data_IF_260507516788
#
_entry.id   IF_260507516788
#
_cell.length_a   1.000
_cell.length_b   1.000
_cell.length_c   1.000
_cell.angle_alpha   90.00
_cell.angle_beta   90.00
_cell.angle_gamma   90.00
#
_symmetry.space_group_name_H-M   'P 1'
#
loop_
_entity.id
_entity.type
_entity.pdbx_description
1 polymer ?
#
# COMPACT_ATOMS: atom_id res chain seq x y z
N UNK A 1 -22.07 6.61 25.99
CA UNK A 1 -22.47 5.51 25.52
C UNK A 1 -24.35 5.67 25.01
N UNK A 2 -24.68 5.64 23.62
CA UNK A 2 -25.98 5.98 23.23
C UNK A 2 -26.47 4.67 22.83
N UNK A 3 -27.77 4.63 23.16
CA UNK A 3 -28.21 3.60 23.53
C UNK A 3 -29.65 3.86 22.73
N UNK A 4 -30.60 2.85 21.87
CA UNK A 4 -31.44 3.26 21.17
C UNK A 4 -32.62 1.43 20.89
N UNK A 5 -33.74 2.08 21.29
CA UNK A 5 -34.77 0.59 21.51
C UNK A 5 -36.02 1.14 20.11
N UNK A 6 -35.96 0.11 19.06
CA UNK A 6 -37.29 -0.10 18.24
C UNK A 6 -37.58 -0.82 17.97
N UNK A 7 -39.32 -1.08 17.88
CA UNK A 7 -40.28 -1.61 18.13
C UNK A 7 -40.47 -2.25 16.73
N UNK A 8 -40.02 -1.88 15.33
CA UNK A 8 -40.02 -2.55 14.15
C UNK A 8 -38.79 -3.27 13.26
N UNK A 9 -39.07 -4.11 12.77
CA UNK A 9 -38.41 -5.13 12.25
C UNK A 9 -37.10 -3.69 11.27
N UNK A 10 -37.79 -2.95 10.72
CA UNK A 10 -37.11 -1.72 9.83
C UNK A 10 -36.01 -1.14 10.40
N UNK A 11 -37.03 -0.87 11.76
CA UNK A 11 -35.71 -0.27 13.39
C UNK A 11 -34.57 -1.33 13.21
N UNK A 12 -34.79 -2.31 13.26
CA UNK A 12 -33.78 -3.32 13.64
C UNK A 12 -32.66 -3.63 12.69
N UNK A 13 -33.20 -3.57 11.32
CA UNK A 13 -32.06 -3.13 10.17
C UNK A 13 -31.37 -1.76 10.05
N UNK A 14 -31.56 -1.08 10.41
CA UNK A 14 -31.25 0.58 10.82
C UNK A 14 -30.39 0.72 11.69
N UNK A 15 -31.05 0.12 12.44
CA UNK A 15 -29.60 0.16 14.21
C UNK A 15 -28.18 -0.51 13.44
N UNK A 16 -28.93 -2.28 13.67
CA UNK A 16 -27.63 -3.01 12.62
C UNK A 16 -26.46 -2.43 11.64
N UNK A 17 -27.25 -1.28 10.70
CA UNK A 17 -26.66 -0.23 9.54
C UNK A 17 -25.92 0.33 10.36
N UNK A 18 -26.14 0.86 11.04
CA UNK A 18 -25.47 1.74 12.28
C UNK A 18 -24.01 1.15 13.29
N UNK A 19 -23.86 0.38 13.10
CA UNK A 19 -23.22 -0.98 13.92
C UNK A 19 -23.63 -0.84 15.20
N UNK A 20 -24.88 -0.97 15.61
CA UNK A 20 -25.29 -0.94 16.73
C UNK A 20 -25.21 -2.26 17.31
N UNK A 21 -24.38 -2.63 18.87
CA UNK A 21 -24.74 -4.20 19.29
C UNK A 21 -25.81 -4.48 19.80
N UNK A 22 -26.82 -5.10 20.03
CA UNK A 22 -27.72 -5.49 20.31
C UNK A 22 -27.00 -6.10 21.97
N UNK A 23 -27.99 -5.27 23.24
CA UNK A 23 -27.85 -5.86 24.68
C UNK A 23 -29.38 -6.11 24.92
N UNK A 24 -29.14 -7.89 25.05
CA UNK A 24 -30.64 -8.80 25.32
C UNK A 24 -30.83 -8.13 26.85
N UNK A 25 -30.05 -8.19 27.86
CA UNK A 25 -30.11 -7.24 29.54
C UNK A 25 -31.23 -6.17 29.42
N UNK A 26 -31.19 -5.40 28.20
CA UNK A 26 -31.59 -3.68 28.35
C UNK A 26 -32.58 -3.45 26.71
N UNK A 27 -32.70 -4.95 26.27
CA UNK A 27 -33.77 -4.49 25.10
C UNK A 27 -33.54 -3.63 24.26
N UNK A 28 -32.43 -3.03 24.02
CA UNK A 28 -31.48 -1.88 23.33
C UNK A 28 -30.53 -2.49 22.64
N UNK A 29 -30.30 -1.40 21.83
CA UNK A 29 -29.20 -1.51 20.98
C UNK A 29 -27.84 -0.21 21.50
N UNK A 30 -27.01 -0.71 21.82
CA UNK A 30 -25.88 -0.12 22.49
C UNK A 30 -24.95 0.14 20.62
N UNK A 31 -24.73 1.99 21.13
CA UNK A 31 -23.59 2.34 20.24
C UNK A 31 -22.37 2.90 20.83
N UNK A 32 -20.93 2.56 20.55
CA UNK A 32 -19.71 3.20 21.04
C UNK A 32 -19.53 4.40 20.39
N UNK A 33 -20.22 4.37 18.89
CA UNK A 33 -20.13 6.20 18.48
C UNK A 33 -21.09 6.47 17.18
N UNK A 34 -21.45 7.35 17.10
CA UNK A 34 -22.47 7.81 15.82
C UNK A 34 -21.80 9.14 15.50
N UNK A 35 -21.90 9.23 14.34
CA UNK A 35 -21.46 10.74 14.02
C UNK A 35 -22.94 11.84 14.24
N UNK A 36 -22.26 13.13 14.43
CA UNK A 36 -23.72 14.07 14.42
C UNK A 36 -24.75 13.65 13.54
N UNK A 37 -24.37 13.25 12.19
CA UNK A 37 -25.06 13.39 11.19
C UNK A 37 -26.07 11.53 11.21
N UNK A 38 -25.70 10.69 12.00
CA UNK A 38 -25.91 9.51 11.97
C UNK A 38 -27.29 9.80 13.21
N UNK A 39 -26.80 10.19 14.33
CA UNK A 39 -27.12 10.68 15.74
C UNK A 39 -28.53 11.53 14.87
N UNK A 40 -28.59 12.52 14.15
CA UNK A 40 -29.76 13.33 13.62
C UNK A 40 -30.77 12.08 12.86
N UNK A 41 -29.62 11.48 12.03
CA UNK A 41 -30.78 10.40 11.87
C UNK A 41 -32.04 9.28 12.46
N UNK A 42 -30.93 9.17 13.83
CA UNK A 42 -31.25 7.66 14.62
C UNK A 42 -32.56 9.24 15.37
N UNK A 43 -32.52 9.88 15.83
CA UNK A 43 -33.50 10.75 16.29
C UNK A 43 -35.01 11.39 16.04
N UNK A 44 -34.32 11.26 14.16
CA UNK A 44 -35.74 11.29 13.28
C UNK A 44 -36.28 10.16 13.01
N UNK A 45 -36.17 9.13 13.46
CA UNK A 45 -36.87 7.73 13.35
C UNK A 45 -37.94 7.23 14.06
N UNK A 46 -38.99 7.73 13.68
CA UNK A 46 -40.53 7.66 14.15
C UNK A 46 -40.59 5.84 15.44
N UNK A 47 -40.94 6.16 16.56
CA UNK A 47 -41.05 5.04 17.37
C UNK A 47 -39.67 4.69 17.56
N UNK A 48 -38.47 5.36 17.71
CA UNK A 48 -37.33 4.68 17.78
C UNK A 48 -37.11 5.87 18.94
N UNK A 49 -36.65 5.26 20.32
CA UNK A 49 -36.36 5.91 21.64
C UNK A 49 -34.98 6.35 21.87
N UNK A 50 -34.04 7.14 21.78
CA UNK A 50 -32.63 7.25 21.73
C UNK A 50 -32.05 7.70 23.61
N UNK A 51 -31.74 7.47 23.80
CA UNK A 51 -31.09 8.07 25.26
C UNK A 51 -29.66 7.77 25.05
N UNK A 52 -29.12 8.57 26.07
CA UNK A 52 -27.62 8.81 26.06
C UNK A 52 -27.07 10.32 25.32
N UNK A 53 -26.05 11.14 26.11
CA UNK A 53 -25.71 12.58 25.71
C UNK A 53 -24.88 12.38 23.95
N UNK A 54 -25.11 13.48 23.50
CA UNK A 54 -24.44 13.88 22.38
C UNK A 54 -22.83 13.43 22.46
N UNK A 55 -23.20 12.84 21.24
CA UNK A 55 -21.30 12.42 21.00
C UNK A 55 -20.11 13.29 21.48
N UNK A 56 -19.50 13.33 22.19
CA UNK A 56 -18.09 13.52 22.79
C UNK A 56 -17.51 13.41 21.23
N UNK A 57 -16.92 14.34 20.87
CA UNK A 57 -16.43 14.34 19.25
C UNK A 57 -14.92 13.29 19.27
N UNK A 58 -15.38 12.46 18.75
CA UNK A 58 -14.38 11.41 17.86
C UNK A 58 -13.46 10.27 19.34
N UNK A 59 -13.85 9.19 19.45
CA UNK A 59 -12.90 8.53 20.14
C UNK A 59 -11.34 9.08 20.09
N UNK A 60 -10.69 9.13 19.26
CA UNK A 60 -9.29 9.42 19.13
C UNK A 60 -9.11 11.04 19.91
N UNK A 61 -10.18 11.59 20.85
CA UNK A 61 -10.36 13.12 20.94
C UNK A 61 -10.67 13.23 22.39
N UNK A 62 -10.66 12.54 23.34
CA UNK A 62 -10.74 12.32 24.70
C UNK A 62 -9.75 11.01 25.17
N UNK A 63 -8.85 10.99 25.58
CA UNK A 63 -8.68 10.28 26.67
C UNK A 63 -9.06 10.37 28.10
N UNK A 64 -9.33 9.57 28.84
CA UNK A 64 -10.17 9.30 30.15
C UNK A 64 -9.15 10.29 31.05
N UNK A 65 -9.95 10.61 31.97
CA UNK A 65 -8.93 11.72 32.68
C UNK A 65 -7.25 10.95 33.38
N UNK A 66 -8.16 9.45 33.97
CA UNK A 66 -7.20 8.26 34.14
C UNK A 66 -6.17 8.24 33.32
N UNK A 67 -5.99 8.38 31.68
CA UNK A 67 -5.40 7.67 31.06
C UNK A 67 -4.58 9.76 30.84
N UNK A 68 -5.20 10.60 31.38
CA UNK A 68 -4.60 11.79 30.79
C UNK A 68 -3.56 11.90 32.19
N UNK A 69 -3.79 11.44 33.25
CA UNK A 69 -3.03 11.72 34.64
C UNK A 69 -1.65 10.42 34.39
N UNK A 70 -2.09 9.66 33.60
CA UNK A 70 -1.11 8.19 33.14
C UNK A 70 -0.12 8.63 31.97
N UNK A 71 -0.82 9.39 31.29
CA UNK A 71 0.05 9.81 30.12
C UNK A 71 1.07 11.07 30.74
N UNK A 72 0.12 12.16 31.42
CA UNK A 72 1.48 13.34 32.41
C UNK A 72 2.63 12.73 32.82
N UNK A 73 1.98 11.77 33.80
CA UNK A 73 2.92 10.79 34.97
C UNK A 73 4.33 10.15 33.78
N UNK A 74 3.92 9.78 32.53
CA UNK A 74 4.69 8.88 31.64
C UNK A 74 4.96 10.24 30.56
N UNK A 75 4.58 10.95 30.08
CA UNK A 75 5.13 11.87 29.13
C UNK A 75 6.07 13.45 29.98
N UNK A 76 5.68 13.52 31.24
CA UNK A 76 6.90 14.69 31.95
C UNK A 76 7.74 14.09 32.60
N UNK A 77 8.13 12.56 32.22
CA UNK A 77 9.29 11.68 32.84
C UNK A 77 10.49 11.73 32.29
N UNK A 78 10.22 11.77 30.51
CA UNK A 78 11.04 11.50 29.58
C UNK A 78 11.77 12.47 28.62
N UNK A 79 11.55 13.91 29.13
CA UNK A 79 12.07 14.78 28.39
C UNK A 79 13.48 15.46 28.65
N UNK A 80 13.95 14.25 28.68
CA UNK A 80 15.60 14.52 28.07
C UNK A 80 15.68 14.87 26.80
N UNK A 81 15.30 16.04 26.44
CA UNK A 81 15.39 16.49 24.64
C UNK A 81 16.79 16.42 24.45
N UNK A 82 17.91 16.08 25.35
CA UNK A 82 19.02 16.63 25.07
C UNK A 82 19.77 15.02 24.75
N UNK A 83 19.04 13.77 25.39
CA UNK A 83 19.60 12.27 25.06
C UNK A 83 18.73 12.34 23.44
N UNK A 84 17.89 12.71 23.29
CA UNK A 84 17.50 12.33 21.89
C UNK A 84 18.07 12.83 21.41
N UNK A 85 18.25 14.36 20.95
CA UNK A 85 19.73 14.73 20.04
C UNK A 85 20.94 14.70 19.94
N UNK A 86 21.12 13.85 20.81
CA UNK A 86 22.56 13.45 21.17
C UNK A 86 22.73 12.24 19.85
N UNK A 87 21.37 11.27 19.89
CA UNK A 87 21.89 10.35 18.77
C UNK A 87 21.61 10.14 17.04
N UNK A 88 21.17 11.98 17.07
CA UNK A 88 21.03 11.80 15.53
C UNK A 88 21.92 12.63 14.85
N UNK A 89 22.41 11.97 13.37
CA UNK A 89 23.29 12.82 12.15
C UNK A 89 22.80 14.50 11.99
N UNK A 90 23.77 15.19 12.51
CA UNK A 90 23.22 16.76 11.81
C UNK A 90 23.31 16.64 10.57
N UNK A 91 22.70 17.70 10.11
CA UNK A 91 22.54 18.32 8.56
C UNK A 91 23.99 18.40 8.24
N UNK A 92 24.09 17.64 6.96
CA UNK A 92 25.61 17.38 6.47
C UNK A 92 26.17 15.92 7.17
N UNK A 93 25.78 15.10 7.60
CA UNK A 93 26.04 13.51 7.30
C UNK A 93 25.83 13.04 6.29
N UNK A 94 26.48 11.94 5.69
CA UNK A 94 26.48 11.64 4.71
C UNK A 94 25.03 10.19 4.95
N UNK A 95 24.44 10.22 3.74
CA UNK A 95 23.00 9.14 3.69
C UNK A 95 23.78 7.81 4.13
N UNK A 96 23.60 7.00 5.24
CA UNK A 96 23.40 5.56 5.20
C UNK A 96 22.89 4.90 4.53
N UNK A 97 23.40 4.03 3.71
CA UNK A 97 22.82 2.88 2.58
C UNK A 97 22.58 1.66 3.48
N UNK A 98 21.60 0.82 3.04
CA UNK A 98 21.32 -0.31 3.71
C UNK A 98 20.92 -1.16 2.37
N UNK A 99 21.25 -1.97 1.83
CA UNK A 99 20.99 -3.17 1.13
C UNK A 99 22.02 -3.27 -0.07
N UNK A 100 21.70 -3.63 -0.94
CA UNK A 100 22.54 -4.19 -1.97
C UNK A 100 22.10 -3.54 -3.39
N UNK A 101 21.04 -2.40 -3.49
CA UNK A 101 20.56 -1.59 -4.86
C UNK A 101 20.70 -0.39 -4.22
N UNK A 102 21.75 0.83 -4.71
CA UNK A 102 21.44 2.18 -4.24
C UNK A 102 20.88 3.33 -5.71
N UNK A 103 20.32 2.59 -6.69
CA UNK A 103 20.22 2.93 -8.07
C UNK A 103 19.11 4.23 -8.10
N UNK A 104 18.34 3.85 -6.80
CA UNK A 104 16.96 4.67 -6.51
C UNK A 104 17.08 5.82 -5.95
N UNK A 105 18.56 6.03 -5.26
CA UNK A 105 18.49 6.85 -4.39
C UNK A 105 18.33 8.56 -4.44
N UNK A 106 19.07 8.98 -6.31
CA UNK A 106 18.57 9.95 -6.74
C UNK A 106 17.56 10.32 -7.09
N UNK A 107 16.19 9.17 -6.77
CA UNK A 107 14.87 9.59 -7.85
C UNK A 107 13.85 9.87 -6.69
N UNK A 108 14.23 9.70 -5.72
CA UNK A 108 13.00 10.59 -4.05
C UNK A 108 13.39 12.02 -4.23
N UNK A 109 12.18 12.89 -3.95
CA UNK A 109 12.47 13.95 -3.75
C UNK A 109 13.46 14.51 -2.82
N UNK A 110 13.81 13.90 -1.83
CA UNK A 110 15.01 13.82 -0.75
C UNK A 110 16.21 13.44 -1.33
N UNK A 111 17.21 14.38 -1.83
CA UNK A 111 18.29 13.25 -2.42
C UNK A 111 19.73 13.31 -0.88
N UNK A 112 19.22 13.52 0.09
CA UNK A 112 19.93 13.62 0.95
C UNK A 112 19.23 12.52 2.71
N UNK A 113 18.51 11.51 2.31
CA UNK A 113 17.74 11.42 3.41
C UNK A 113 18.59 10.70 4.26
N UNK A 114 18.26 9.99 5.65
CA UNK A 114 19.51 10.26 6.97
C UNK A 114 19.46 8.75 6.40
N UNK A 115 18.73 7.75 6.22
CA UNK A 115 18.81 6.42 6.23
C UNK A 115 18.23 5.93 4.18
N UNK A 116 18.66 5.33 3.64
CA UNK A 116 18.19 4.92 2.71
C UNK A 116 18.59 3.07 2.76
N UNK A 117 16.91 2.70 1.86
CA UNK A 117 17.12 1.52 2.17
C UNK A 117 16.96 0.71 0.87
N UNK A 118 17.50 0.15 -0.03
CA UNK A 118 17.59 0.22 -1.77
C UNK A 118 18.12 -1.62 -1.87
N UNK A 119 16.89 -2.41 -2.33
CA UNK A 119 17.36 -3.99 -2.43
C UNK A 119 16.71 -4.07 -4.20
N UNK A 120 17.62 -4.75 -4.56
CA UNK A 120 17.64 -5.37 -6.03
C UNK A 120 16.98 -6.01 -6.06
N UNK A 121 15.76 -6.73 -5.40
CA UNK A 121 15.00 -7.73 -5.79
C UNK A 121 14.26 -7.54 -4.49
N UNK A 122 12.79 -8.41 -4.36
CA UNK A 122 11.74 -9.07 -3.40
C UNK A 122 12.66 -10.22 -2.59
N UNK A 123 13.11 -10.81 -3.21
CA UNK A 123 14.03 -11.87 -2.46
C UNK A 123 15.54 -10.77 -1.51
N UNK A 124 16.02 -10.05 -2.31
CA UNK A 124 17.23 -9.44 -1.36
C UNK A 124 16.57 -8.89 -0.07
N UNK A 125 15.95 -8.18 -0.53
CA UNK A 125 14.72 -7.51 0.63
C UNK A 125 13.87 -8.15 2.16
N UNK A 126 13.29 -9.35 1.54
CA UNK A 126 13.23 -10.36 2.27
C UNK A 126 14.64 -11.21 3.06
N UNK A 127 15.61 -11.57 2.48
CA UNK A 127 16.84 -12.03 2.91
C UNK A 127 17.21 -11.21 3.93
N UNK A 128 17.31 -9.58 4.08
CA UNK A 128 17.79 -8.83 4.61
C UNK A 128 16.88 -8.60 5.55
N UNK A 129 15.96 -8.56 5.92
CA UNK A 129 14.51 -8.29 7.02
C UNK A 129 14.45 -9.92 7.40
N UNK A 130 14.76 -10.67 7.24
CA UNK A 130 14.96 -12.15 7.75
C UNK A 130 15.98 -12.55 8.53
N UNK A 131 17.29 -10.94 8.65
CA UNK A 131 18.05 -11.39 9.99
C UNK A 131 18.12 -10.32 10.73
N UNK A 132 17.12 -9.95 11.34
CA UNK A 132 16.38 -8.71 11.86
C UNK A 132 16.47 -9.57 12.79
N UNK A 133 16.39 -9.07 14.11
CA UNK A 133 16.34 -9.04 15.81
C UNK A 133 15.25 -7.99 16.08
N UNK A 134 13.83 -8.87 16.99
CA UNK A 134 13.66 -7.97 17.66
C UNK A 134 14.53 -7.14 18.17
N UNK A 135 14.00 -5.45 18.23
CA UNK A 135 14.37 -5.05 19.15
C UNK A 135 14.42 -4.89 20.92
N UNK A 136 15.31 -5.32 21.32
CA UNK A 136 15.01 -5.47 23.24
C UNK A 136 14.51 -4.08 24.03
N UNK A 137 14.53 -3.20 23.17
CA UNK A 137 13.92 -2.10 23.97
C UNK A 137 12.51 -1.65 24.34
N UNK A 138 12.32 -1.30 25.45
CA UNK A 138 10.73 -1.20 26.14
C UNK A 138 10.16 0.13 25.36
N UNK A 139 10.27 0.41 24.51
CA UNK A 139 9.67 1.64 23.64
C UNK A 139 8.60 0.88 22.36
N UNK A 140 7.29 1.11 22.97
CA UNK A 140 6.40 0.17 22.04
C UNK A 140 6.46 0.13 20.42
N UNK A 141 7.61 0.87 19.88
CA UNK A 141 7.28 1.27 18.24
C UNK A 141 9.01 0.49 17.82
N UNK A 142 10.02 0.61 18.44
CA UNK A 142 10.84 -0.24 17.71
C UNK A 142 10.59 -0.78 17.31
N UNK A 143 9.40 -1.99 17.79
CA UNK A 143 9.07 -3.57 17.34
C UNK A 143 8.23 -3.66 16.75
N UNK A 144 7.41 -2.50 16.05
CA UNK A 144 6.27 -2.18 15.34
C UNK A 144 5.66 -3.46 14.14
N UNK A 145 7.18 -3.94 13.58
CA UNK A 145 7.04 -4.95 12.78
C UNK A 145 6.39 -6.25 13.17
N UNK A 146 7.13 -6.30 14.76
CA UNK A 146 6.68 -7.62 15.86
C UNK A 146 5.16 -7.50 15.89
N UNK A 147 4.72 -6.57 15.68
CA UNK A 147 3.23 -6.00 16.99
C UNK A 147 1.74 -5.87 16.45
N UNK A 148 0.89 -5.49 16.85
CA UNK A 148 0.03 -4.82 16.14
C UNK A 148 -1.36 -6.35 15.68
N UNK A 149 -2.46 -5.68 16.32
CA UNK A 149 -3.40 -6.32 15.78
C UNK A 149 -3.33 -7.21 14.03
N UNK A 150 -4.24 -8.37 13.86
CA UNK A 150 -4.25 -8.63 12.25
C UNK A 150 -5.57 -8.00 11.52
N UNK A 151 -6.26 -7.28 12.02
CA UNK A 151 -7.12 -6.49 11.57
C UNK A 151 -6.27 -5.40 10.91
N UNK A 152 -5.20 -5.12 11.63
CA UNK A 152 -4.35 -3.97 10.82
C UNK A 152 -3.14 -4.46 10.52
N UNK A 153 -2.07 -5.70 10.49
CA UNK A 153 -1.80 -5.73 10.12
C UNK A 153 -1.84 -7.08 9.02
N UNK A 154 -3.13 -7.78 8.78
CA UNK A 154 -2.99 -8.56 7.93
C UNK A 154 -2.36 -9.57 8.24
N UNK A 155 -1.51 -10.17 9.37
CA UNK A 155 -0.60 -11.72 10.03
C UNK A 155 -0.82 -11.19 11.09
N UNK A 156 -0.75 -12.52 11.58
CA UNK A 156 -0.90 -12.53 13.40
C UNK A 156 0.69 -12.50 13.85
N UNK A 157 1.75 -12.10 13.18
CA UNK A 157 3.50 -12.10 13.60
C UNK A 157 4.08 -11.68 12.39
N UNK A 158 5.34 -11.58 12.71
CA UNK A 158 6.56 -11.22 12.00
C UNK A 158 6.67 -12.32 10.57
N UNK A 159 7.08 -13.53 11.38
CA UNK A 159 7.29 -14.70 10.93
C UNK A 159 6.56 -15.22 9.90
N UNK A 160 5.21 -14.96 9.80
CA UNK A 160 4.18 -14.82 8.67
C UNK A 160 4.29 -14.21 7.77
N UNK A 161 4.60 -12.91 7.98
CA UNK A 161 4.50 -11.74 6.99
C UNK A 161 6.07 -12.04 6.16
N UNK A 162 7.01 -12.74 6.68
CA UNK A 162 8.07 -12.85 6.12
C UNK A 162 7.69 -14.20 5.12
N UNK A 163 6.99 -15.32 5.65
CA UNK A 163 6.76 -16.52 4.84
C UNK A 163 5.82 -16.08 3.64
N UNK A 164 4.81 -14.99 3.79
CA UNK A 164 3.86 -14.68 2.52
C UNK A 164 5.07 -13.65 1.77
N UNK A 165 5.74 -13.07 1.82
CA UNK A 165 7.02 -12.45 1.31
C UNK A 165 7.81 -13.31 0.46
N UNK A 166 8.36 -14.38 1.30
CA UNK A 166 9.59 -15.40 0.42
C UNK A 166 8.25 -16.21 -0.46
N UNK A 167 7.06 -16.65 -0.28
CA UNK A 167 6.50 -17.83 -1.14
C UNK A 167 5.06 -17.72 -1.18
N UNK A 168 4.91 -15.94 -1.39
CA UNK A 168 3.75 -15.40 -1.99
C UNK A 168 2.26 -15.66 -0.88
N UNK A 169 1.88 -14.35 -1.42
CA UNK A 169 0.20 -14.26 -1.14
C UNK A 169 -0.59 -14.93 -2.04
N UNK A 170 -0.82 -16.61 -1.79
CA UNK A 170 -1.83 -17.28 -2.50
C UNK A 170 -3.29 -16.55 -2.46
N UNK A 171 -3.52 -16.30 -1.57
CA UNK A 171 -4.97 -15.68 -1.08
C UNK A 171 -4.93 -15.17 -2.03
N UNK A 172 -4.21 -13.77 -1.80
CA UNK A 172 -4.36 -12.56 -2.69
C UNK A 172 -4.07 -12.65 -3.96
N UNK A 173 -3.32 -13.58 -4.76
CA UNK A 173 -3.44 -14.40 -5.68
C UNK A 173 -4.54 -14.69 -6.15
N UNK A 174 -5.23 -15.42 -5.54
CA UNK A 174 -6.33 -16.31 -5.87
C UNK A 174 -7.46 -15.22 -6.33
N UNK A 175 -7.66 -13.96 -5.49
CA UNK A 175 -8.46 -12.66 -5.77
C UNK A 175 -8.06 -12.35 -6.88
N UNK A 176 -6.49 -11.64 -6.97
CA UNK A 176 -6.09 -11.39 -8.35
C UNK A 176 -6.56 -12.05 -9.47
N UNK A 177 -6.77 -13.29 -9.85
CA UNK A 177 -6.83 -14.26 -10.90
C UNK A 177 -8.29 -14.27 -11.23
N UNK A 178 -9.11 -14.20 -10.13
CA UNK A 178 -10.89 -13.73 -10.63
C UNK A 178 -10.76 -12.16 -10.89
N UNK A 179 -10.25 -11.25 -10.43
CA UNK A 179 -10.66 -10.01 -11.02
C UNK A 179 -9.51 -9.30 -11.98
N UNK A 180 -8.49 -10.41 -12.37
CA UNK A 180 -7.89 -10.07 -13.43
C UNK A 180 -8.60 -9.78 -14.68
N UNK A 181 -8.66 -8.76 -15.92
CA UNK A 181 -9.36 -8.81 -17.18
C UNK A 181 -8.69 -9.89 -17.77
N UNK A 182 -9.17 -10.54 -19.13
CA UNK A 182 -8.10 -11.51 -19.90
C UNK A 182 -7.11 -10.98 -20.22
N UNK A 183 -6.01 -11.77 -20.26
CA UNK A 183 -4.36 -11.18 -20.76
C UNK A 183 -4.77 -10.45 -22.15
N UNK A 184 -4.14 -9.54 -21.93
CA UNK A 184 -3.78 -9.12 -23.40
C UNK A 184 -3.63 -9.53 -24.72
N UNK A 185 -4.77 -9.71 -25.64
CA UNK A 185 -5.16 -10.86 -26.47
C UNK A 185 -4.04 -10.57 -27.63
N UNK A 186 -2.89 -11.91 -27.40
CA UNK A 186 -1.62 -12.18 -27.93
C UNK A 186 -1.52 -11.32 -28.86
N UNK A 187 -0.38 -11.12 -29.55
CA UNK A 187 0.01 -9.82 -31.00
C UNK A 187 -0.59 -10.36 -31.93
N UNK A 188 -1.30 -10.37 -32.72
CA UNK A 188 -1.26 -11.43 -33.59
C UNK A 188 -0.11 -11.36 -34.72
N UNK A 189 -0.26 -12.66 -34.81
CA UNK A 189 0.79 -12.97 -36.47
C UNK A 189 0.20 -13.05 -37.33
N UNK A 190 0.68 -12.04 -38.12
CA UNK A 190 -0.12 -11.76 -39.53
C UNK A 190 0.49 -12.50 -40.64
N UNK A 191 0.22 -13.72 -40.87
CA UNK A 191 0.17 -14.05 -42.47
C UNK A 191 0.87 -12.94 -43.57
N UNK A 192 1.82 -13.42 -44.04
CA UNK A 192 2.57 -12.00 -45.28
C UNK A 192 3.07 -13.37 -46.08
N UNK A 193 3.79 -12.61 -47.28
CA UNK A 193 4.36 -13.06 -48.28
C UNK A 193 5.68 -13.54 -47.73
N UNK A 194 6.48 -12.65 -46.96
CA UNK A 194 7.54 -12.61 -45.86
C UNK A 194 7.54 -12.06 -44.93
N UNK A 195 8.46 -12.93 -43.80
CA UNK A 195 8.07 -12.89 -42.20
C UNK A 195 9.04 -13.59 -41.91
N UNK A 196 9.89 -13.66 -40.52
CA UNK A 196 10.87 -14.42 -39.52
C UNK A 196 10.72 -15.46 -39.12
N UNK A 197 9.41 -15.84 -39.33
CA UNK A 197 9.34 -17.58 -39.47
C UNK A 197 7.74 -17.86 -40.41
N UNK A 198 8.03 -19.55 -40.50
CA UNK A 198 6.84 -19.79 -41.65
C UNK A 198 6.00 -20.61 -40.95
N UNK A 199 4.55 -20.45 -41.67
CA UNK A 199 3.40 -21.57 -41.51
C UNK A 199 3.57 -23.09 -42.42
N UNK A 200 4.00 -24.12 -42.15
CA UNK A 200 4.32 -25.36 -42.73
C UNK A 200 3.06 -25.72 -43.54
N UNK A 201 1.92 -25.64 -42.73
CA UNK A 201 1.03 -26.27 -43.00
C UNK A 201 0.46 -25.22 -44.75
N UNK A 202 0.42 -24.11 -44.10
CA UNK A 202 0.06 -23.46 -45.46
C UNK A 202 1.08 -23.09 -47.00
N UNK A 203 2.23 -22.93 -46.41
CA UNK A 203 3.13 -23.54 -47.41
C UNK A 203 3.01 -24.62 -48.06
N UNK A 204 2.58 -25.11 -47.53
CA UNK A 204 2.02 -26.91 -48.56
C UNK A 204 0.84 -27.33 -49.30
N UNK A 205 0.11 -26.00 -48.74
CA UNK A 205 -1.21 -25.56 -48.96
C UNK A 205 -1.01 -24.92 -50.54
N UNK A 206 0.13 -24.52 -50.91
CA UNK A 206 0.73 -23.52 -52.33
C UNK A 206 0.13 -22.28 -51.53
N UNK A 207 -0.24 -21.73 -50.40
CA UNK A 207 -0.83 -20.44 -50.26
C UNK A 207 0.56 -19.37 -49.90
N UNK A 208 0.33 -18.62 -50.96
CA UNK A 208 1.59 -17.16 -50.86
C UNK A 208 1.53 -16.89 -49.74
N UNK A 209 0.28 -16.74 -48.63
CA UNK A 209 0.25 -15.69 -47.21
C UNK A 209 0.71 -16.75 -46.30
N UNK A 210 2.25 -17.57 -46.48
CA UNK A 210 2.65 -18.67 -45.44
C UNK A 210 3.96 -18.27 -44.75
N UNK A 211 4.20 -17.23 -45.21
CA UNK A 211 5.37 -16.44 -43.55
C UNK A 211 4.70 -15.56 -42.76
N UNK A 212 5.10 -15.54 -41.68
CA UNK A 212 4.84 -15.06 -40.46
C UNK A 212 5.61 -13.92 -39.75
N UNK A 213 5.21 -12.60 -40.21
CA UNK A 213 5.20 -11.38 -39.84
C UNK A 213 4.86 -10.89 -38.25
N UNK A 214 5.43 -10.52 -37.41
CA UNK A 214 5.24 -9.82 -36.29
C UNK A 214 5.39 -8.56 -36.51
N UNK A 215 4.64 -7.60 -35.87
CA UNK A 215 4.66 -6.16 -35.91
C UNK A 215 6.07 -5.70 -35.14
N UNK A 216 6.27 -4.75 -35.73
CA UNK A 216 7.48 -4.28 -35.31
C UNK A 216 7.15 -3.53 -34.02
N UNK A 217 7.97 -4.40 -32.96
CA UNK A 217 8.08 -3.77 -31.93
C UNK A 217 8.81 -2.27 -31.65
N UNK A 218 8.41 -1.21 -30.42
CA UNK A 218 8.88 -0.18 -30.44
C UNK A 218 10.96 -0.64 -30.59
N UNK A 219 11.50 0.20 -30.51
CA UNK A 219 13.09 -0.40 -29.94
C UNK A 219 12.57 -0.28 -28.37
N UNK A 220 13.51 -1.59 -28.20
CA UNK A 220 13.54 -1.63 -26.74
C UNK A 220 13.42 -0.39 -25.75
N UNK A 221 12.04 -0.33 -25.20
CA UNK A 221 11.91 1.05 -24.20
C UNK A 221 11.70 0.66 -23.16
N UNK A 222 12.54 0.72 -22.35
CA UNK A 222 12.03 0.56 -20.43
C UNK A 222 11.08 1.40 -19.99
N UNK A 223 10.04 1.12 -19.47
CA UNK A 223 9.46 1.72 -18.62
C UNK A 223 9.63 1.08 -16.98
N UNK A 224 9.60 2.42 -16.25
CA UNK A 224 9.96 2.15 -15.00
C UNK A 224 8.87 2.67 -14.38
N UNK A 225 8.02 2.15 -13.32
CA UNK A 225 7.22 2.49 -12.75
C UNK A 225 7.48 2.75 -11.28
N UNK A 226 7.66 3.72 -10.76
CA UNK A 226 7.47 3.47 -9.45
C UNK A 226 6.13 3.62 -8.30
N UNK A 227 6.30 3.13 -7.30
CA UNK A 227 4.58 2.55 -6.92
C UNK A 227 4.99 2.65 -5.45
N UNK A 228 4.47 4.04 -4.96
CA UNK A 228 4.32 3.86 -3.62
C UNK A 228 3.41 3.01 -2.54
N UNK A 229 4.48 2.36 -1.93
CA UNK A 229 4.05 1.04 -0.95
C UNK A 229 3.02 1.50 0.26
N UNK A 230 2.92 2.75 0.35
CA UNK A 230 2.47 3.34 1.77
C UNK A 230 0.79 3.14 1.97
N UNK A 231 -0.11 2.87 2.30
CA UNK A 231 -1.33 3.06 2.61
C UNK A 231 -2.09 3.35 3.75
N UNK A 232 -3.12 4.26 3.49
CA UNK A 232 -3.73 4.99 4.93
C UNK A 232 -4.05 3.88 6.04
N UNK A 233 -4.34 3.95 6.84
CA UNK A 233 -4.58 3.17 8.01
C UNK A 233 -5.92 2.53 7.48
N UNK A 234 -6.90 3.36 6.80
CA UNK A 234 -8.16 3.05 6.85
C UNK A 234 -8.76 2.56 5.25
N UNK A 235 -7.50 2.00 4.60
CA UNK A 235 -8.00 1.42 3.71
C UNK A 235 -8.02 -0.14 3.75
N UNK A 236 -9.34 -0.26 2.79
CA UNK A 236 -10.00 -2.12 3.24
C UNK A 236 -8.84 -2.83 1.75
N UNK A 237 -8.63 -4.07 2.46
CA UNK A 237 -7.85 -5.03 1.93
C UNK A 237 -8.16 -5.10 0.54
N UNK A 238 -9.53 -5.17 0.24
CA UNK A 238 -10.19 -5.60 -1.03
C UNK A 238 -9.15 -4.24 -1.95
N UNK A 239 -9.35 -2.99 -1.69
CA UNK A 239 -8.94 -2.07 -2.02
C UNK A 239 -7.72 -1.89 -2.44
N UNK A 240 -6.54 -2.56 -1.59
CA UNK A 240 -5.36 -3.06 -2.26
C UNK A 240 -5.02 -3.68 -2.85
N UNK A 241 -5.53 -5.06 -3.08
CA UNK A 241 -5.39 -6.02 -3.81
C UNK A 241 -6.36 -5.72 -5.02
N UNK A 242 -6.64 -4.44 -4.92
CA UNK A 242 -7.52 -3.99 -6.33
C UNK A 242 -6.16 -3.30 -7.03
N UNK A 243 -5.73 -2.42 -6.12
CA UNK A 243 -4.56 -1.35 -6.51
C UNK A 243 -3.43 -2.29 -7.28
N UNK A 244 -3.34 -3.77 -6.43
CA UNK A 244 -2.13 -4.50 -7.56
C UNK A 244 -2.67 -5.22 -8.60
N UNK A 245 -3.27 -5.30 -8.24
CA UNK A 245 -4.19 -5.69 -9.86
C UNK A 245 -4.30 -4.76 -10.84
N UNK A 246 -4.66 -3.42 -10.77
CA UNK A 246 -4.09 -2.23 -11.70
C UNK A 246 -2.96 -2.15 -11.90
N UNK A 247 -1.82 -2.28 -10.97
CA UNK A 247 -0.51 -2.09 -11.08
C UNK A 247 0.27 -3.18 -12.17
N UNK A 248 -0.41 -4.60 -11.80
CA UNK A 248 -0.22 -5.41 -12.91
C UNK A 248 -0.82 -5.89 -13.92
N UNK A 249 -2.11 -5.08 -14.50
CA UNK A 249 -2.94 -4.96 -15.31
C UNK A 249 -1.81 -3.76 -16.45
N UNK A 250 -1.31 -2.90 -15.89
CA UNK A 250 -1.17 -1.37 -16.56
C UNK A 250 0.48 -1.91 -17.11
N UNK A 251 1.06 -3.45 -16.62
CA UNK A 251 2.29 -3.44 -16.76
C UNK A 251 2.32 -5.15 -18.11
N UNK A 252 1.42 -5.80 -17.73
CA UNK A 252 0.45 -6.76 -18.91
C UNK A 252 0.63 -5.85 -20.04
N UNK A 253 -0.35 -5.01 -20.32
CA UNK A 253 -0.57 -3.77 -21.37
C UNK A 253 0.39 -3.04 -21.51
N UNK A 254 1.43 -3.05 -21.24
CA UNK A 254 2.97 -2.09 -21.58
C UNK A 254 3.62 -2.95 -22.09
N UNK A 255 3.71 -4.08 -21.41
CA UNK A 255 4.30 -5.30 -22.21
C UNK A 255 4.15 -6.07 -23.12
N UNK A 256 2.59 -6.17 -23.70
CA UNK A 256 1.44 -6.17 -24.53
C UNK A 256 2.05 -5.66 -25.49
N UNK A 257 1.91 -3.88 -25.75
CA UNK A 257 2.35 -2.68 -26.63
C UNK A 257 3.80 -3.06 -26.67
N UNK A 258 4.72 -3.90 -26.73
CA UNK A 258 5.91 -4.29 -26.67
C UNK A 258 7.05 -3.09 -26.20
N UNK A 259 6.83 -3.19 -24.68
CA UNK A 259 7.50 -2.23 -23.52
C UNK A 259 8.38 -3.18 -23.15
N UNK A 260 9.63 -2.62 -22.36
CA UNK A 260 10.00 -3.37 -21.05
C UNK A 260 9.62 -2.81 -19.84
N UNK A 261 9.20 -3.65 -18.82
CA UNK A 261 8.43 -2.65 -17.67
C UNK A 261 9.48 -3.14 -16.38
N UNK A 262 9.88 -2.11 -15.79
CA UNK A 262 10.55 -2.05 -14.20
C UNK A 262 10.11 -1.84 -13.04
N UNK A 263 9.38 -2.39 -11.68
CA UNK A 263 8.75 -2.27 -10.76
C UNK A 263 9.87 -1.93 -9.75
N UNK A 264 9.17 -0.65 -9.37
CA UNK A 264 10.24 -0.30 -8.09
C UNK A 264 8.63 0.17 -7.03
N UNK A 265 8.68 -0.87 -6.09
CA UNK A 265 8.58 -0.42 -4.82
C UNK A 265 8.82 0.44 -4.19
N UNK A 266 8.23 1.96 -3.74
CA UNK A 266 8.95 2.95 -3.04
C UNK A 266 8.08 3.19 -1.68
N UNK A 267 8.90 3.35 -0.88
CA UNK A 267 8.43 4.51 0.40
C UNK A 267 8.94 5.41 0.88
N UNK A 268 8.28 6.43 1.57
CA UNK A 268 9.11 7.69 1.81
C UNK A 268 8.30 8.06 3.83
N UNK A 269 8.76 8.08 4.36
CA UNK A 269 8.16 8.70 5.73
C UNK A 269 9.14 9.52 6.77
N UNK A 270 8.99 10.36 7.18
CA UNK A 270 9.39 11.56 7.67
C UNK A 270 9.24 11.64 9.26
N UNK A 271 9.85 12.09 10.24
CA UNK A 271 9.45 12.57 11.49
C UNK A 271 8.18 13.68 11.72
N UNK A 272 7.39 13.61 12.15
CA UNK A 272 6.43 14.92 12.22
C UNK A 272 6.94 16.59 12.73
N UNK A 273 8.31 16.63 13.09
CA UNK A 273 9.01 17.70 13.60
C UNK A 273 10.18 18.04 12.95
N UNK A 274 10.57 17.10 12.24
CA UNK A 274 11.84 16.84 11.20
C UNK A 274 11.86 17.31 10.22
N UNK A 275 12.66 17.90 9.12
CA UNK A 275 12.88 17.68 7.41
C UNK A 275 13.06 15.87 7.11
N UNK A 276 13.64 15.56 8.03
CA UNK A 276 14.93 14.11 7.43
C UNK A 276 13.69 13.26 7.78
N UNK A 277 14.09 12.43 6.69
CA UNK A 277 13.30 11.72 5.49
C UNK A 277 14.31 10.20 5.30
N UNK A 278 13.22 9.21 5.72
CA UNK A 278 14.01 7.72 5.46
C UNK A 278 13.27 7.17 3.97
N UNK A 279 14.16 6.32 3.66
CA UNK A 279 13.61 6.45 1.81
C UNK A 279 13.27 4.52 2.10
N UNK A 280 12.96 3.74 1.25
CA UNK A 280 13.34 2.54 0.73
C UNK A 280 12.68 2.56 -0.73
N UNK A 281 13.40 1.63 -1.41
CA UNK A 281 12.99 1.36 -2.57
C UNK A 281 13.60 -0.45 -2.97
N UNK A 282 12.21 -1.02 -3.67
CA UNK A 282 12.50 -3.02 -3.17
C UNK A 282 12.26 -2.79 -5.11
N UNK A 283 12.95 -3.50 -5.63
CA UNK A 283 12.73 -3.88 -7.01
C UNK A 283 11.81 -4.71 -6.80
N UNK A 284 10.45 -4.71 -7.52
CA UNK A 284 10.13 -6.07 -8.23
C UNK A 284 9.98 -7.03 -9.09
N UNK A 285 10.42 -6.15 -10.22
CA UNK A 285 10.54 -6.65 -11.41
C UNK A 285 11.58 -5.76 -12.23
N UNK A 286 12.33 -6.40 -12.66
CA UNK A 286 13.51 -5.82 -13.41
C UNK A 286 12.80 -5.97 -15.14
N UNK A 287 13.45 -5.31 -15.77
CA UNK A 287 13.03 -5.07 -17.19
C UNK A 287 13.22 -6.30 -18.05
N UNK A 288 13.69 -6.98 -17.90
CA UNK A 288 14.23 -8.47 -18.68
C UNK A 288 13.30 -9.67 -18.08
N UNK A 289 12.96 -9.32 -16.71
CA UNK A 289 12.35 -10.50 -16.25
C UNK A 289 10.70 -10.42 -16.35
N UNK A 290 9.94 -11.71 -16.06
CA UNK A 290 8.49 -11.96 -16.07
C UNK A 290 7.93 -11.22 -14.87
N UNK A 291 6.67 -10.30 -15.12
CA UNK A 291 6.28 -10.23 -13.89
C UNK A 291 5.56 -11.13 -12.89
N UNK A 292 6.57 -11.39 -11.29
CA UNK A 292 5.85 -12.36 -10.28
C UNK A 292 4.40 -11.18 -9.88
N UNK A 293 3.76 -11.93 -10.21
CA UNK A 293 2.05 -11.21 -9.91
C UNK A 293 2.16 -11.51 -8.20
N UNK A 294 3.08 -12.47 -7.66
CA UNK A 294 2.64 -12.63 -5.54
C UNK A 294 3.60 -11.98 -5.52
N UNK A 295 4.50 -11.71 -5.77
CA UNK A 295 5.53 -10.20 -5.36
C UNK A 295 4.73 -9.08 -5.38
N UNK A 296 3.87 -8.78 -5.95
CA UNK A 296 3.73 -7.07 -6.85
C UNK A 296 2.25 -7.36 -6.06
N UNK A 297 1.10 -8.52 -5.97
CA UNK A 297 0.29 -8.64 -5.40
C UNK A 297 0.80 -8.62 -3.33
N UNK A 298 1.50 -9.15 -3.25
CA UNK A 298 1.74 -8.90 -1.73
C UNK A 298 2.71 -7.65 -1.64
N UNK A 299 3.11 -7.11 -1.88
CA UNK A 299 4.19 -5.47 -1.51
C UNK A 299 3.13 -4.32 -1.74
N UNK A 300 2.14 -4.78 -2.86
CA UNK A 300 0.88 -3.54 -3.03
C UNK A 300 -0.54 -3.42 -2.31
N UNK A 301 -0.83 -4.97 -2.28
CA UNK A 301 -2.05 -5.83 -2.05
C UNK A 301 -2.03 -6.09 -0.24
N UNK A 302 -1.21 -6.24 0.23
CA UNK A 302 -1.21 -6.68 1.16
C UNK A 302 -0.42 -5.70 2.75
N UNK A 303 -1.08 -5.51 3.46
CA UNK A 303 -0.40 -4.56 4.53
C UNK A 303 0.58 -4.78 5.52
N UNK A 304 0.60 -6.33 5.59
CA UNK A 304 1.85 -6.68 6.29
C UNK A 304 3.51 -5.74 5.26
N UNK A 305 3.42 -5.48 4.31
CA UNK A 305 4.59 -5.38 3.22
C UNK A 305 4.83 -3.93 3.63
N UNK A 306 4.14 -2.77 4.20
CA UNK A 306 4.53 -1.57 4.79
C UNK A 306 4.26 -1.96 6.20
N UNK A 307 3.61 -2.65 6.92
CA UNK A 307 3.07 -2.41 8.11
C UNK A 307 4.05 -3.83 9.27
N UNK A 308 4.86 -4.22 8.94
CA UNK A 308 5.42 -5.30 9.30
C UNK A 308 6.80 -5.09 8.81
N UNK A 309 6.86 -5.03 7.53
CA UNK A 309 8.22 -5.58 6.80
C UNK A 309 9.48 -4.12 6.93
N UNK A 310 8.66 -3.23 6.41
CA UNK A 310 9.23 -1.79 6.05
C UNK A 310 9.56 -1.65 7.34
N UNK A 311 8.45 -1.80 8.25
CA UNK A 311 7.97 -0.85 9.92
C UNK A 311 9.72 -1.73 10.18
N UNK A 312 9.71 -2.86 10.18
CA UNK A 312 10.95 -3.76 11.14
C UNK A 312 12.21 -2.78 11.17
N UNK A 313 12.33 -3.17 9.49
CA UNK A 313 13.60 -2.61 9.12
C UNK A 313 13.78 -0.90 9.76
N UNK A 314 12.84 -0.37 9.53
CA UNK A 314 13.23 1.19 10.47
C UNK A 314 12.83 1.21 11.70
N UNK A 315 12.46 -0.31 12.70
CA UNK A 315 12.70 -0.29 13.82
C UNK A 315 14.24 -0.31 14.12
N UNK A 316 14.79 -1.28 13.57
CA UNK A 316 16.45 -1.68 13.63
C UNK A 316 17.44 -0.85 13.32
N UNK A 317 16.99 0.39 13.27
CA UNK A 317 18.06 1.18 12.42
C UNK A 317 18.43 2.47 13.56
N UNK A 318 18.79 2.50 14.22
CA UNK A 318 19.03 3.51 15.08
C UNK A 318 18.94 4.97 14.41
N UNK A 319 19.45 5.32 13.63
CA UNK A 319 19.37 6.40 13.12
C UNK A 319 18.58 7.05 11.83
N UNK A 320 17.37 6.00 11.84
CA UNK A 320 15.95 6.38 11.51
C UNK A 320 15.05 7.18 13.31
N UNK A 321 15.95 6.60 14.47
CA UNK A 321 15.01 7.51 15.65
C UNK A 321 14.22 7.52 15.57
N UNK A 322 13.06 6.66 15.26
CA UNK A 322 11.56 6.51 15.08
C UNK A 322 11.45 6.29 16.81
N UNK A 323 11.00 7.00 17.39
CA UNK A 323 10.22 7.02 18.62
C UNK A 323 8.81 7.06 18.73
N UNK A 324 8.02 6.95 19.47
CA UNK A 324 6.75 6.36 19.65
C UNK A 324 5.47 7.24 18.88
N UNK A 325 5.85 8.37 18.77
CA UNK A 325 4.55 9.61 17.87
C UNK A 325 5.14 9.74 17.02
N UNK A 326 5.88 9.21 16.15
CA UNK A 326 6.29 9.80 14.83
C UNK A 326 6.35 9.01 13.98
N UNK A 327 6.15 7.48 13.66
CA UNK A 327 6.10 6.63 12.67
C UNK A 327 4.07 6.93 11.62
N UNK A 328 4.62 6.12 10.64
CA UNK A 328 3.21 6.29 9.49
C UNK A 328 3.03 7.67 9.57
N UNK A 329 3.75 9.23 9.58
CA UNK A 329 3.97 10.49 8.84
C UNK A 329 4.48 10.26 7.32
N UNK A 330 3.60 9.74 6.61
CA UNK A 330 4.27 9.40 5.24
C UNK A 330 4.26 10.73 4.44
N UNK A 331 5.37 10.79 4.12
CA UNK A 331 5.74 11.75 3.00
C UNK A 331 5.68 11.22 1.30
N UNK A 332 5.42 12.16 0.46
CA UNK A 332 5.33 11.45 -0.89
C UNK A 332 6.87 11.54 -1.02
N UNK A 333 6.71 9.99 -1.85
CA UNK A 333 8.68 9.60 -2.36
C UNK A 333 8.98 10.44 -3.32
N UNK A 334 7.84 11.47 -3.98
CA UNK A 334 8.34 12.30 -5.39
C UNK A 334 7.13 13.28 -4.69
N UNK A 335 7.68 14.94 -5.73
CA UNK A 335 6.81 16.11 -5.94
C UNK A 335 6.61 16.77 -7.27
N UNK A 336 5.46 17.50 -7.31
CA UNK A 336 4.77 17.60 -8.44
C UNK A 336 6.01 18.23 -9.28
N UNK A 337 6.88 18.61 -8.64
CA UNK A 337 8.71 19.21 -9.44
C UNK A 337 9.57 18.01 -9.75
N UNK A 338 9.06 16.72 -10.05
CA UNK A 338 9.90 16.20 -9.51
C UNK A 338 9.92 16.04 -11.02
N UNK A 339 11.32 15.64 -11.68
CA UNK A 339 11.55 15.57 -13.51
C UNK A 339 12.18 14.32 -13.85
N UNK A 340 10.45 13.68 -13.87
CA UNK A 340 10.30 12.31 -14.04
C UNK A 340 10.83 12.32 -15.81
N UNK A 341 12.12 11.50 -15.83
CA UNK A 341 12.55 11.59 -16.87
C UNK A 341 11.54 10.19 -17.78
N UNK A 342 12.08 10.43 -19.34
CA UNK A 342 11.37 9.81 -20.38
C UNK A 342 11.24 8.61 -20.16
N UNK A 343 9.46 7.99 -19.59
CA UNK A 343 9.66 6.65 -19.60
C UNK A 343 9.37 6.42 -17.90
N UNK A 344 9.74 7.42 -17.13
CA UNK A 344 9.31 6.88 -15.84
C UNK A 344 7.89 7.55 -15.62
N UNK A 345 6.96 6.39 -14.65
CA UNK A 345 6.13 6.75 -14.01
C UNK A 345 5.82 7.00 -12.38
N UNK A 346 4.81 7.48 -11.81
CA UNK A 346 4.93 7.52 -10.57
C UNK A 346 3.55 7.21 -10.11
N UNK A 347 3.30 6.38 -9.29
CA UNK A 347 2.08 5.59 -8.60
C UNK A 347 1.73 6.00 -7.20
N UNK A 348 1.01 7.01 -6.80
CA UNK A 348 1.66 7.68 -5.35
C UNK A 348 0.11 6.62 -4.28
N UNK A 349 0.37 7.02 -3.29
CA UNK A 349 -0.14 6.28 -1.94
C UNK A 349 -1.86 6.72 -1.98
N UNK A 350 -2.32 5.55 -1.60
CA UNK A 350 -3.72 5.06 -1.58
C UNK A 350 -3.86 6.13 -0.19
N UNK A 351 -4.97 7.26 -0.80
CA UNK A 351 -4.98 8.30 0.53
C UNK A 351 -6.47 8.70 1.19
N UNK A 352 -7.13 7.43 0.81
CA UNK A 352 -8.52 7.47 1.09
C UNK A 352 -9.51 6.17 0.56
N UNK A 353 -10.55 5.66 1.14
CA UNK A 353 -11.52 4.77 0.95
C UNK A 353 -12.72 5.74 -0.64
N UNK A 354 -11.78 5.97 -1.31
CA UNK A 354 -12.74 6.63 -2.01
C UNK A 354 -13.63 6.18 -2.98
N UNK A 355 -13.76 4.64 -2.60
CA UNK A 355 -15.02 3.45 -3.10
C UNK A 355 -15.47 3.21 -2.20
N UNK A 356 -17.04 3.34 -2.22
CA UNK A 356 -17.73 1.86 -1.58
C UNK A 356 -17.52 1.20 -2.22
N UNK A 357 -17.89 0.00 -1.65
CA UNK A 357 -17.56 -1.80 -2.54
C UNK A 357 -17.67 -1.82 -3.57
N UNK A 358 -18.44 -1.19 -4.64
CA UNK A 358 -19.34 -1.67 -5.38
C UNK A 358 -18.89 -0.97 -7.27
N UNK A 359 -17.80 0.02 -6.95
CA UNK A 359 -17.09 -0.02 -8.66
C UNK A 359 -15.58 -0.21 -8.05
N UNK A 360 -14.66 -0.85 -8.42
CA UNK A 360 -13.14 -0.56 -8.32
C UNK A 360 -12.64 0.35 -9.29
N UNK A 361 -13.21 0.15 -10.45
CA UNK A 361 -12.91 1.29 -11.43
C UNK A 361 -12.78 3.12 -11.23
N UNK A 362 -13.72 3.41 -9.82
CA UNK A 362 -13.69 4.64 -9.36
C UNK A 362 -12.63 5.03 -8.63
N UNK A 363 -11.57 3.93 -7.96
CA UNK A 363 -10.29 4.48 -7.75
C UNK A 363 -9.59 4.64 -8.95
N UNK A 364 -9.39 4.50 -10.26
CA UNK A 364 -8.65 4.47 -10.96
C UNK A 364 -7.96 5.77 -11.56
N UNK A 365 -8.73 6.92 -11.16
CA UNK A 365 -8.22 8.50 -11.50
C UNK A 365 -7.26 8.72 -10.39
N UNK A 366 -7.50 7.93 -9.03
CA UNK A 366 -6.28 8.44 -7.42
C UNK A 366 -5.19 7.75 -7.85
N UNK A 367 -5.19 6.54 -8.61
CA UNK A 367 -3.98 5.71 -8.57
C UNK A 367 -3.03 5.80 -9.68
N UNK A 368 -3.35 7.02 -10.70
CA UNK A 368 -2.87 6.96 -12.05
C UNK A 368 -3.55 8.05 -12.86
N UNK A 369 -2.86 9.04 -12.73
CA UNK A 369 -2.98 9.95 -13.88
C UNK A 369 -3.01 9.70 -15.35
N UNK A 370 -3.98 8.94 -15.68
CA UNK A 370 -4.27 7.99 -16.96
C UNK A 370 -4.01 8.96 -18.06
N UNK A 371 -3.39 10.16 -18.39
CA UNK A 371 -2.90 11.27 -19.36
C UNK A 371 -1.10 10.94 -19.56
N UNK A 372 -0.95 10.56 -18.47
CA UNK A 372 0.87 10.19 -18.33
C UNK A 372 1.44 9.18 -19.02
N UNK A 373 0.64 7.75 -19.18
CA UNK A 373 0.59 6.72 -19.75
C UNK A 373 1.46 6.95 -21.20
N UNK A 374 2.15 6.03 -21.76
CA UNK A 374 2.65 5.90 -22.88
C UNK A 374 1.63 4.88 -23.47
N UNK A 375 0.13 4.99 -23.39
CA UNK A 375 -0.76 3.77 -23.61
C UNK A 375 -1.83 4.45 -22.97
N UNK A 376 -3.03 4.39 -23.97
CA UNK A 376 -4.50 4.42 -23.42
C UNK A 376 -4.65 3.47 -22.77
N UNK A 377 -5.73 3.58 -21.61
CA UNK A 377 -6.13 2.36 -21.02
C UNK A 377 -7.50 2.35 -21.64
N UNK A 378 -7.64 1.74 -22.30
CA UNK A 378 -9.75 0.93 -22.65
C UNK A 378 -9.75 -0.09 -21.78
N UNK A 379 -10.82 0.07 -20.68
CA UNK A 379 -11.38 -0.76 -20.48
C UNK A 379 -12.51 -1.46 -21.02
N UNK A 380 -12.86 -2.31 -21.97
CA UNK A 380 -14.29 -3.00 -22.60
C UNK A 380 -15.22 -2.95 -21.95
#
# INVERSE_FOLDING_TARGET
MITASGQTFQHRETLKGMRGRWNPAGNNWQFDYLTPGQLATLRGLVGVMVSGDEPTPNPFQSLSAKRREHYRSVWLADDDEDDVKACYPRNGAPTLIIGDDATYLNHFKDKNPIVYFGFSSMSAFVAHVSTLQRPVNDGWTCDAGWHGDEDYTGTADFDEAVSLARHGWTEGFGLARRLAAPPARAKRRKHALAGGSVNVGRLLAGNPMHMLKREPQPANKVVTLFVETVMWAGITASNAIFRALLIAGIVDRLEHEGYRCEIVATYCARRRDAKEHYQTAVRLKAPHERLNLLDVTFAFGHPSFGRRLIYAIEGCVPQCGLTRDWRGYISQAFDDDHPCRKNEYYIPQLRTNAVDQDNPLELLPHIIDTNTLPITLKWD
#
